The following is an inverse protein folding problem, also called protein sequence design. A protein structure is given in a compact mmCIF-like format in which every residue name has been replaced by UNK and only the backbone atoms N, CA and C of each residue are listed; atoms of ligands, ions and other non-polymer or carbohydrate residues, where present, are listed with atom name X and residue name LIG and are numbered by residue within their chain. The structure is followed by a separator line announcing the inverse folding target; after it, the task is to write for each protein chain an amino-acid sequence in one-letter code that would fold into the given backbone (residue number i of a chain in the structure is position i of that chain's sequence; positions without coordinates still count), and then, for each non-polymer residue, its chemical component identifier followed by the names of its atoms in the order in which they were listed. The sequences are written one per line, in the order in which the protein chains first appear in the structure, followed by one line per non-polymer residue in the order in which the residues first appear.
data_IF_164031839042
#
_entry.id   IF_164031839042
#
_cell.length_a   1.000
_cell.length_b   1.000
_cell.length_c   1.000
_cell.angle_alpha   90.00
_cell.angle_beta   90.00
_cell.angle_gamma   90.00
#
_symmetry.space_group_name_H-M   'P 1'
#
loop_
_entity.id
_entity.type
_entity.pdbx_description
1 polymer ?
#
# COMPACT_ATOMS: atom_id res chain seq x y z
N UNK A 1 3.12 22.15 -1.26
CA UNK A 1 1.54 20.75 -0.75
C UNK A 1 0.85 21.97 -0.07
N UNK A 2 -0.48 21.59 -0.97
CA UNK A 2 -1.66 21.91 -0.08
C UNK A 2 -2.02 21.09 1.08
N UNK A 3 -2.15 21.57 2.06
CA UNK A 3 -2.65 20.27 3.50
C UNK A 3 -3.82 19.73 3.34
N UNK A 4 -4.72 20.32 2.56
CA UNK A 4 -5.87 19.63 1.75
C UNK A 4 -5.85 18.43 0.96
N UNK A 5 -4.74 19.02 0.10
CA UNK A 5 -4.26 17.93 -1.42
C UNK A 5 -3.79 16.75 -0.65
N UNK A 6 -3.03 16.74 0.69
CA UNK A 6 -1.96 15.74 0.74
C UNK A 6 -3.26 14.92 2.07
N UNK A 7 -3.68 15.50 3.02
CA UNK A 7 -5.03 14.87 3.97
C UNK A 7 -5.74 14.18 2.99
N UNK A 8 -6.39 14.80 2.55
CA UNK A 8 -7.35 14.24 1.16
C UNK A 8 -7.22 13.22 0.27
N UNK A 9 -5.96 13.01 -0.23
CA UNK A 9 -5.40 12.09 -0.95
C UNK A 9 -4.80 10.82 -0.41
N UNK A 10 -3.99 10.85 1.08
CA UNK A 10 -3.77 10.57 1.91
C UNK A 10 -4.57 9.44 2.36
N UNK A 11 -5.98 10.04 2.43
CA UNK A 11 -7.02 9.50 3.67
C UNK A 11 -7.50 8.18 2.05
N UNK A 12 -7.70 8.81 1.19
CA UNK A 12 -8.52 8.32 0.18
C UNK A 12 -7.62 6.70 -0.56
N UNK A 13 -6.39 7.49 -0.47
CA UNK A 13 -5.66 5.85 -0.54
C UNK A 13 -5.09 4.93 0.12
N UNK A 14 -5.44 5.60 1.98
CA UNK A 14 -5.55 4.87 3.03
C UNK A 14 -6.05 3.22 2.62
N UNK A 15 -7.74 4.34 2.58
CA UNK A 15 -8.96 3.87 2.56
C UNK A 15 -8.64 2.48 0.81
N UNK A 16 -8.24 3.11 0.38
CA UNK A 16 -8.29 2.43 -0.54
C UNK A 16 -6.98 1.30 -0.92
N UNK A 17 -6.03 1.34 -0.14
CA UNK A 17 -4.63 0.01 0.53
C UNK A 17 -5.61 -0.67 1.06
N UNK A 18 -6.37 -0.48 2.31
CA UNK A 18 -7.02 -1.44 3.27
C UNK A 18 -8.06 -2.43 2.86
N UNK A 19 -9.00 -1.51 1.46
CA UNK A 19 -9.67 -2.85 1.15
C UNK A 19 -9.25 -3.69 -0.09
N UNK A 20 -7.56 -2.89 -0.26
CA UNK A 20 -7.34 -3.90 -1.62
C UNK A 20 -6.68 -5.02 -0.66
N UNK A 21 -6.21 -4.62 0.73
CA UNK A 21 -5.11 -5.60 1.59
C UNK A 21 -5.99 -6.41 1.63
N UNK A 22 -7.42 -6.29 2.69
CA UNK A 22 -8.65 -7.27 2.93
C UNK A 22 -9.38 -8.18 1.36
N UNK A 23 -8.99 -7.37 0.19
CA UNK A 23 -9.27 -8.28 -0.87
C UNK A 23 -8.25 -9.59 -1.52
N UNK A 24 -6.91 -9.02 -1.05
CA UNK A 24 -5.91 -9.58 -1.44
C UNK A 24 -5.65 -10.75 -0.67
N UNK A 25 -5.05 -10.20 0.95
CA UNK A 25 -4.91 -11.09 1.61
C UNK A 25 -6.03 -11.82 2.19
N UNK A 26 -7.21 -11.12 2.41
CA UNK A 26 -8.26 -11.98 3.29
C UNK A 26 -8.91 -12.70 2.60
N UNK A 27 -8.92 -12.66 1.03
CA UNK A 27 -10.18 -13.22 0.17
C UNK A 27 -9.04 -14.32 -0.93
N UNK A 28 -8.38 -13.48 -1.91
CA UNK A 28 -8.09 -14.31 -2.86
C UNK A 28 -6.47 -14.73 -2.63
N UNK A 29 -6.05 -14.87 -1.44
CA UNK A 29 -4.89 -15.03 -1.17
C UNK A 29 -4.63 -15.41 0.04
N UNK A 30 -5.72 -15.83 0.97
CA UNK A 30 -6.00 -16.00 2.08
C UNK A 30 -5.13 -17.27 3.25
N UNK A 31 -4.76 -18.31 1.65
CA UNK A 31 -4.39 -19.58 2.49
C UNK A 31 -2.17 -19.35 1.91
N UNK A 32 -2.21 -18.64 0.97
CA UNK A 32 -0.92 -18.47 0.81
C UNK A 32 -0.01 -17.68 2.25
N UNK A 33 -1.06 -16.67 3.02
CA UNK A 33 -0.42 -15.92 3.67
C UNK A 33 -0.85 -16.55 5.41
N UNK A 34 0.03 -16.68 6.48
CA UNK A 34 -0.34 -16.80 7.84
C UNK A 34 -1.47 -15.71 8.53
N UNK A 35 -2.34 -16.28 8.86
CA UNK A 35 -3.65 -15.21 9.04
C UNK A 35 -3.63 -14.88 10.53
N UNK A 36 -3.52 -13.30 10.77
CA UNK A 36 -3.43 -13.07 12.04
C UNK A 36 -5.23 -13.35 13.03
N UNK A 37 -4.71 -13.65 14.16
CA UNK A 37 -5.62 -13.48 15.74
C UNK A 37 -6.71 -12.77 15.44
N UNK A 38 -7.90 -12.87 14.83
CA UNK A 38 -9.14 -12.29 14.79
C UNK A 38 -9.53 -11.57 15.99
N UNK A 39 -8.97 -10.17 16.05
CA UNK A 39 -9.68 -9.11 17.59
C UNK A 39 -9.90 -8.00 17.08
N UNK A 40 -10.31 -7.07 17.59
CA UNK A 40 -10.38 -5.64 17.20
C UNK A 40 -9.55 -4.91 17.00
N UNK A 41 -8.33 -5.41 18.04
CA UNK A 41 -7.38 -4.66 18.03
C UNK A 41 -6.43 -5.09 16.68
N UNK A 42 -6.54 -6.14 16.43
CA UNK A 42 -5.68 -6.25 14.80
C UNK A 42 -6.68 -5.71 13.50
N UNK A 43 -7.44 -5.64 13.60
CA UNK A 43 -8.52 -5.01 11.97
C UNK A 43 -7.73 -3.34 12.65
N UNK A 44 -7.85 -2.79 14.05
CA UNK A 44 -7.52 -1.55 14.38
C UNK A 44 -6.26 -1.12 13.49
N UNK A 45 -4.85 -2.05 14.15
CA UNK A 45 -3.93 -1.70 13.84
C UNK A 45 -3.37 -1.93 12.39
N UNK A 46 -4.31 -2.75 11.24
CA UNK A 46 -4.07 -3.11 9.35
C UNK A 46 -4.73 -1.56 9.42
N UNK A 47 -5.77 -1.18 10.11
CA UNK A 47 -6.09 0.54 9.41
C UNK A 47 -5.90 1.11 9.82
N UNK A 48 -4.55 1.31 10.49
CA UNK A 48 -4.21 2.21 10.59
C UNK A 48 -2.40 2.55 10.22
N UNK A 49 -2.15 1.08 9.74
CA UNK A 49 -1.29 0.82 8.67
C UNK A 49 -1.52 1.08 7.59
N UNK A 50 -2.46 1.21 7.32
CA UNK A 50 -3.27 1.34 5.78
C UNK A 50 -3.23 2.75 5.44
N UNK A 51 -3.57 3.21 6.59
CA UNK A 51 -4.24 4.88 6.65
C UNK A 51 -2.25 5.55 6.66
N UNK A 52 -1.51 5.25 7.17
CA UNK A 52 -0.07 5.36 7.72
C UNK A 52 0.43 5.20 5.99
N UNK A 53 0.23 4.49 5.40
CA UNK A 53 0.90 3.96 4.32
C UNK A 53 0.29 4.74 3.36
N UNK A 54 -1.10 5.28 3.04
CA UNK A 54 -1.60 5.92 2.16
C UNK A 54 -1.01 7.26 2.22
N UNK A 55 -1.01 7.75 3.98
CA UNK A 55 -0.31 9.55 3.61
C UNK A 55 0.72 9.42 3.37
N UNK A 56 2.01 8.59 3.61
CA UNK A 56 2.73 8.24 3.09
C UNK A 56 3.03 8.63 2.08
N UNK A 57 2.51 7.55 1.11
CA UNK A 57 2.51 7.60 -0.23
C UNK A 57 2.22 9.23 -0.94
N UNK A 58 0.88 9.61 -0.55
CA UNK A 58 0.38 10.89 -0.74
C UNK A 58 1.47 12.04 -0.56
N UNK A 59 2.31 11.88 0.67
CA UNK A 59 3.57 13.05 0.89
C UNK A 59 4.62 12.98 -0.17
N UNK A 60 4.48 11.69 -0.78
CA UNK A 60 5.96 12.05 -1.78
C UNK A 60 4.96 12.60 -2.66
N UNK A 61 3.75 12.09 -3.01
CA UNK A 61 2.93 12.88 -4.60
C UNK A 61 3.09 14.08 -4.06
N UNK A 62 2.63 14.72 -3.15
CA UNK A 62 2.14 16.22 -3.28
C UNK A 62 3.29 16.75 -2.65
N UNK A 63 4.65 16.64 -2.02
CA UNK A 63 5.67 17.16 -1.62
C UNK A 63 6.68 17.01 -2.31
N UNK A 64 7.48 16.05 -2.85
CA UNK A 64 8.20 15.48 -3.00
C UNK A 64 8.16 15.51 -5.16
N UNK A 65 7.26 14.86 -5.49
CA UNK A 65 7.17 14.74 -6.72
C UNK A 65 5.98 14.80 -7.50
N UNK A 66 5.42 15.84 -6.91
CA UNK A 66 4.46 16.74 -7.27
C UNK A 66 3.30 16.03 -8.67
N UNK A 67 3.02 14.89 -8.36
CA UNK A 67 2.05 13.63 -8.93
C UNK A 67 0.72 14.01 -9.20
N UNK A 68 -0.24 14.13 -9.67
CA UNK A 68 -1.22 14.54 -10.11
C UNK A 68 -1.63 13.86 -11.41
N UNK A 69 -1.46 13.07 -11.81
CA UNK A 69 -2.13 12.25 -12.86
C UNK A 69 -2.35 10.65 -12.68
N UNK A 70 -3.23 9.67 -12.99
CA UNK A 70 -3.47 8.80 -12.69
C UNK A 70 -2.35 7.81 -13.24
N UNK A 71 -1.83 8.07 -14.59
CA UNK A 71 -1.07 7.07 -14.86
C UNK A 71 0.71 7.57 -14.42
N UNK A 72 0.65 8.54 -14.07
CA UNK A 72 1.94 9.12 -13.33
C UNK A 72 2.00 8.09 -12.16
N UNK A 73 0.83 8.56 -11.18
CA UNK A 73 0.32 7.79 -9.73
C UNK A 73 0.49 6.43 -9.36
N UNK A 74 -0.17 5.93 -10.84
CA UNK A 74 0.18 3.80 -10.73
C UNK A 74 1.46 3.57 -10.69
N UNK A 75 2.66 4.61 -11.50
CA UNK A 75 3.45 4.00 -12.19
C UNK A 75 4.68 4.11 -10.64
N UNK A 76 4.38 5.62 -10.11
CA UNK A 76 5.41 5.41 -9.31
C UNK A 76 4.72 4.83 -8.45
N UNK A 77 3.24 4.41 -8.17
CA UNK A 77 3.47 3.68 -6.76
C UNK A 77 3.40 2.01 -6.46
N UNK A 78 3.63 1.59 -7.84
CA UNK A 78 4.19 0.33 -8.45
C UNK A 78 5.39 0.15 -8.26
N UNK A 79 6.36 1.08 -8.21
CA UNK A 79 7.72 1.21 -8.30
C UNK A 79 7.99 1.18 -6.20
N UNK A 80 6.92 2.05 -6.05
CA UNK A 80 7.18 1.98 -4.41
C UNK A 80 7.04 0.95 -3.77
N UNK A 81 5.58 -0.22 -4.37
CA UNK A 81 5.67 -0.94 -3.73
C UNK A 81 6.45 -2.27 -4.01
N UNK A 82 7.05 -2.28 -5.32
CA UNK A 82 8.31 -2.64 -5.51
C UNK A 82 9.11 -3.01 -4.38
N UNK A 83 9.93 -1.75 -4.35
CA UNK A 83 11.17 -1.74 -3.32
C UNK A 83 10.69 -1.96 -1.92
N UNK A 84 9.57 -1.49 -1.67
CA UNK A 84 9.09 -1.88 -0.08
C UNK A 84 9.00 -3.14 0.29
N UNK A 85 7.92 -3.78 -0.62
CA UNK A 85 7.82 -5.39 0.06
C UNK A 85 9.19 -5.98 -0.57
N UNK A 86 10.03 -5.51 -1.44
CA UNK A 86 11.04 -6.34 -2.20
C UNK A 86 12.16 -6.60 -0.11
N UNK A 87 12.06 -5.16 -0.13
CA UNK A 87 13.63 -4.53 1.34
C UNK A 87 12.17 -5.84 2.62
N UNK A 88 10.72 -5.25 2.79
CA UNK A 88 10.30 -6.49 3.95
C UNK A 88 10.48 -7.68 3.79
N UNK A 89 10.49 -8.20 2.33
CA UNK A 89 10.33 -9.85 2.63
C UNK A 89 12.05 -10.52 2.76
N UNK A 90 12.88 -9.68 1.93
CA UNK A 90 14.33 -10.09 2.33
C UNK A 90 14.64 -10.42 3.80
N UNK A 91 14.06 -9.26 4.28
CA UNK A 91 14.11 -9.43 6.17
C UNK A 91 13.36 -10.35 6.50
N UNK A 92 12.49 -10.38 5.89
CA UNK A 92 11.11 -11.75 6.39
C UNK A 92 12.21 -12.77 6.17
N UNK A 93 12.41 -13.20 5.07
CA UNK A 93 13.57 -14.68 4.84
C UNK A 93 14.48 -14.92 5.36
N UNK A 94 14.75 -13.63 6.28
CA UNK A 94 16.01 -13.94 7.40
C UNK A 94 15.42 -14.26 8.18
N UNK A 95 14.40 -13.45 9.36
CA UNK A 95 14.21 -13.66 10.47
C UNK A 95 13.22 -14.48 10.73
N UNK A 96 12.34 -15.07 10.07
CA UNK A 96 11.06 -15.96 9.81
C UNK A 96 11.27 -17.31 9.20
N UNK A 97 11.55 -18.20 9.97
CA UNK A 97 11.50 -19.64 9.73
C UNK A 97 10.65 -20.15 8.45
N UNK A 98 9.61 -19.49 8.83
CA UNK A 98 8.61 -19.61 7.87
C UNK A 98 8.38 -19.23 6.04
N UNK A 99 9.08 -17.89 6.26
CA UNK A 99 9.28 -17.59 4.69
C UNK A 99 9.79 -18.23 4.41
N UNK A 100 9.00 -18.45 2.72
CA UNK A 100 9.55 -18.92 1.61
C UNK A 100 9.68 -18.00 0.40
N UNK A 101 10.63 -18.58 -0.59
CA UNK A 101 10.65 -17.49 -1.64
C UNK A 101 9.55 -17.22 -2.34
N UNK A 102 8.78 -18.47 -2.13
CA UNK A 102 7.29 -18.50 -2.83
C UNK A 102 6.56 -17.42 -2.32
N UNK A 103 6.38 -17.31 -1.11
CA UNK A 103 5.65 -16.15 -0.36
C UNK A 103 6.04 -14.52 -0.93
N UNK A 104 8.11 -14.75 -0.38
CA UNK A 104 8.11 -13.31 -1.46
C UNK A 104 7.86 -12.63 -2.64
N UNK A 105 7.54 -14.01 -3.79
CA UNK A 105 7.02 -13.65 -4.99
C UNK A 105 5.65 -13.36 -5.42
N UNK A 106 4.83 -13.93 -4.36
CA UNK A 106 4.00 -13.59 -4.70
C UNK A 106 3.19 -12.44 -3.58
N UNK A 107 3.75 -12.04 -2.45
CA UNK A 107 3.66 -10.38 -2.02
C UNK A 107 4.64 -9.54 -2.35
N UNK A 108 5.11 -9.63 -3.61
CA UNK A 108 6.13 -8.67 -4.42
C UNK A 108 5.19 -8.29 -5.20
N UNK A 109 4.47 -9.42 -6.28
CA UNK A 109 3.45 -9.10 -6.55
C UNK A 109 2.14 -8.67 -6.50
N UNK A 110 1.61 -9.02 -5.45
CA UNK A 110 0.64 -8.47 -4.93
C UNK A 110 0.35 -7.21 -4.50
N UNK A 111 1.93 -6.14 -3.97
CA UNK A 111 2.18 -5.47 -3.58
C UNK A 111 2.49 -4.09 -4.95
N UNK A 112 3.12 -4.58 -5.83
CA UNK A 112 3.10 -3.80 -7.05
C UNK A 112 1.28 -3.61 -7.25
N UNK A 113 0.81 -4.08 -7.23
CA UNK A 113 -0.54 -4.16 -7.67
C UNK A 113 -1.14 -3.13 -7.15
N UNK A 114 -1.44 -3.67 -5.51
CA UNK A 114 -1.96 -2.61 -4.74
C UNK A 114 -1.23 -1.46 -4.13
N UNK A 115 -0.24 -1.19 -4.47
CA UNK A 115 0.66 -0.08 -4.11
C UNK A 115 0.48 0.94 -5.43
N UNK A 116 0.28 0.11 -6.64
CA UNK A 116 0.13 0.86 -7.69
C UNK A 116 -1.73 1.37 -8.34
N UNK A 117 -2.51 0.55 -7.54
CA UNK A 117 -3.71 1.40 -7.40
C UNK A 117 -3.70 2.38 -6.31
N UNK A 118 -3.53 2.19 -5.28
CA UNK A 118 -3.31 3.20 -4.19
C UNK A 118 -2.76 4.49 -4.65
N UNK A 119 -1.68 4.56 -5.71
CA UNK A 119 -0.94 5.72 -5.88
C UNK A 119 -1.50 6.03 -6.73
N UNK A 120 -2.44 5.75 -7.66
CA UNK A 120 -3.43 5.51 -8.66
C UNK A 120 -4.68 6.71 -8.20
N UNK A 121 -5.47 6.26 -7.56
CA UNK A 121 -6.70 7.03 -6.36
C UNK A 121 -5.78 8.19 -5.58
N UNK A 122 -4.45 8.22 -4.96
CA UNK A 122 -3.85 9.50 -4.17
C UNK A 122 -3.79 10.79 -5.62
N UNK A 123 -3.00 9.94 -7.07
CA UNK A 123 -2.90 10.72 -7.72
C UNK A 123 -4.24 11.70 -8.67
N UNK A 124 -5.57 10.59 -8.60
CA UNK A 124 -6.42 10.83 -8.99
C UNK A 124 -7.38 12.15 -7.86
N UNK A 125 -6.95 11.83 -6.41
CA UNK A 125 -7.84 12.97 -5.62
C UNK A 125 -6.88 14.27 -5.54
N UNK A 126 -5.38 14.47 -5.56
CA UNK A 126 -4.34 15.40 -6.11
C UNK A 126 -4.60 16.19 -7.28
N UNK A 127 -5.19 15.45 -8.61
CA UNK A 127 -5.59 16.05 -9.93
C UNK A 127 -6.63 16.72 -9.94
N UNK A 128 -7.91 16.18 -9.02
CA UNK A 128 -9.30 17.18 -8.57
C UNK A 128 -8.95 18.18 -7.86
N UNK A 129 -7.71 18.64 -6.45
CA UNK A 129 -7.58 19.14 -5.90
C UNK A 129 -6.80 20.37 -6.25
N UNK A 130 -5.78 20.07 -7.99
CA UNK A 130 -4.94 21.13 -8.04
C UNK A 130 -5.54 22.73 -7.89
#
# INVERSE_FOLDING_TARGET
MKTKNFLGSGIAGGIANFLLGWLFYGILFKDSFPQPAESPNTMLLIALGSLTFGLFIAYIFTKWAQISTISSGAKAGAVIGFFISLSMNLFNLAMNSDATIQMLLTDLGISIVMTGITGAVIAYVNGKMG
#
